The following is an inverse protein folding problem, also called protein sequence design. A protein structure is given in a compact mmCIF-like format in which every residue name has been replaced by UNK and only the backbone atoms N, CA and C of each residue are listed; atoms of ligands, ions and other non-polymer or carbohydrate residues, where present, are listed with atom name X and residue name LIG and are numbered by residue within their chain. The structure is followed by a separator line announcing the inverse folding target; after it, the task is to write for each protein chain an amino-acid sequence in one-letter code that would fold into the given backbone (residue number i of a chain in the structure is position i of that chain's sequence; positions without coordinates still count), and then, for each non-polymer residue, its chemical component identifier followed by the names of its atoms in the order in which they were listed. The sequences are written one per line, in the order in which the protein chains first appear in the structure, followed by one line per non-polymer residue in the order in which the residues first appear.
data_IF_710813758389
#
_entry.id   IF_710813758389
#
_cell.length_a   1.000
_cell.length_b   1.000
_cell.length_c   1.000
_cell.angle_alpha   90.00
_cell.angle_beta   90.00
_cell.angle_gamma   90.00
#
_symmetry.space_group_name_H-M   'P 1'
#
loop_
_entity.id
_entity.type
_entity.pdbx_description
1 polymer ?
#
# COMPACT_ATOMS: atom_id res chain seq x y z
N UNK A 1 -7.81 -6.43 -4.05
CA UNK A 1 -7.93 -5.55 -3.48
C UNK A 1 -8.96 -4.53 -3.90
N UNK A 2 -9.78 -3.79 -2.75
CA UNK A 2 -10.27 -2.50 -3.87
C UNK A 2 -9.19 -1.59 -2.79
N UNK A 3 -8.55 -1.01 -4.22
CA UNK A 3 -7.46 0.48 -3.97
C UNK A 3 -8.68 1.72 -4.08
N UNK A 4 -8.78 2.11 -2.70
CA UNK A 4 -9.81 3.82 -3.01
C UNK A 4 -8.45 4.89 -2.60
N UNK A 5 -8.92 5.60 -3.76
CA UNK A 5 -7.72 6.81 -3.95
C UNK A 5 -8.54 8.14 -4.43
N UNK A 6 -8.92 8.99 -3.36
CA UNK A 6 -9.68 9.71 -3.40
C UNK A 6 -11.11 9.42 -3.95
N UNK A 7 -11.34 10.20 -5.26
CA UNK A 7 -12.71 9.82 -6.04
C UNK A 7 -12.92 8.20 -6.86
N UNK A 8 -11.49 8.00 -6.96
CA UNK A 8 -11.60 6.96 -7.89
C UNK A 8 -11.61 5.19 -7.22
N UNK A 9 -12.00 4.60 -7.31
CA UNK A 9 -11.94 3.01 -6.58
C UNK A 9 -11.54 1.73 -7.75
N UNK A 10 -10.10 1.39 -7.72
CA UNK A 10 -9.94 0.53 -8.68
C UNK A 10 -9.80 -0.61 -7.96
N UNK A 11 -9.79 -2.14 -8.21
CA UNK A 11 -9.05 -3.47 -8.21
C UNK A 11 -7.67 -3.30 -8.57
N UNK A 12 -6.95 -3.43 -7.47
CA UNK A 12 -5.50 -3.81 -7.15
C UNK A 12 -5.08 -5.31 -6.50
N UNK A 13 -4.27 -5.78 -7.18
CA UNK A 13 -3.71 -6.77 -6.85
C UNK A 13 -1.63 -6.52 -5.86
N UNK A 14 -1.94 -7.48 -5.13
CA UNK A 14 -0.44 -7.19 -4.11
C UNK A 14 0.81 -8.51 -4.72
N UNK A 15 1.13 -7.59 -5.66
CA UNK A 15 1.90 -8.56 -6.41
C UNK A 15 3.62 -9.07 -5.54
N UNK A 16 3.59 -8.36 -4.98
CA UNK A 16 4.95 -8.94 -3.82
C UNK A 16 4.91 -8.22 -2.52
N UNK A 17 5.10 -8.68 -1.50
CA UNK A 17 5.66 -8.36 -0.01
C UNK A 17 7.00 -8.35 -0.09
N UNK A 18 7.50 -7.25 0.03
CA UNK A 18 9.18 -7.14 0.19
C UNK A 18 9.22 -7.27 1.22
N UNK A 19 9.24 -6.77 2.64
CA UNK A 19 9.42 -6.29 4.07
C UNK A 19 8.30 -6.11 4.85
N UNK A 20 8.63 -6.43 6.59
CA UNK A 20 8.24 -6.09 7.41
C UNK A 20 9.08 -4.83 8.27
N UNK A 21 8.20 -4.11 8.33
CA UNK A 21 8.81 -2.60 9.01
C UNK A 21 8.28 -2.44 10.34
N UNK A 22 8.73 -1.75 10.97
CA UNK A 22 8.46 -1.31 11.96
C UNK A 22 8.21 -0.23 12.60
N UNK A 23 6.78 0.10 13.03
CA UNK A 23 6.33 1.24 12.83
C UNK A 23 6.77 2.69 13.56
N UNK A 24 7.58 2.14 14.61
CA UNK A 24 8.70 3.11 15.50
C UNK A 24 10.08 3.15 15.11
N UNK A 25 10.61 2.20 14.57
CA UNK A 25 12.29 2.70 14.21
C UNK A 25 12.31 2.76 12.93
N UNK A 26 11.30 2.40 11.81
CA UNK A 26 11.35 2.44 10.30
C UNK A 26 12.41 1.20 10.03
N UNK A 27 12.58 0.37 10.75
CA UNK A 27 13.72 -0.69 10.51
C UNK A 27 13.19 -1.89 10.04
N UNK A 28 13.69 -2.77 8.96
CA UNK A 28 13.18 -4.01 8.36
C UNK A 28 13.40 -5.02 9.40
N UNK A 29 12.23 -5.79 9.26
CA UNK A 29 12.19 -6.56 10.60
C UNK A 29 12.12 -8.04 10.41
N UNK A 30 11.29 -8.37 9.21
CA UNK A 30 11.70 -9.21 8.78
C UNK A 30 11.39 -8.66 6.58
N UNK A 31 12.53 -9.58 6.19
CA UNK A 31 12.39 -9.62 4.15
C UNK A 31 11.49 -10.72 3.95
N UNK A 32 10.85 -10.89 2.81
CA UNK A 32 10.01 -11.68 2.09
C UNK A 32 8.77 -12.18 3.19
N UNK A 33 8.09 -11.61 3.95
CA UNK A 33 6.95 -12.46 4.69
C UNK A 33 6.23 -13.29 3.77
N UNK A 34 5.72 -14.73 4.65
CA UNK A 34 4.92 -14.78 3.53
C UNK A 34 3.56 -14.41 3.72
N UNK A 35 2.85 -14.26 5.16
CA UNK A 35 1.80 -13.52 5.35
C UNK A 35 1.78 -11.97 6.32
N UNK A 36 0.72 -10.99 6.07
CA UNK A 36 1.34 -9.70 7.05
C UNK A 36 -0.23 -10.06 8.27
N UNK A 37 0.09 -9.83 9.34
CA UNK A 37 -0.86 -9.81 10.14
C UNK A 37 -1.57 -8.22 10.60
N UNK A 38 -2.35 -8.14 11.15
CA UNK A 38 -3.20 -7.22 12.22
C UNK A 38 -2.06 -6.19 12.64
N UNK A 39 -1.99 -4.82 12.51
CA UNK A 39 -0.68 -3.82 13.06
C UNK A 39 0.51 -4.23 12.38
N UNK A 40 0.93 -4.75 12.02
CA UNK A 40 2.28 -4.81 10.90
C UNK A 40 2.31 -3.82 9.73
N UNK A 41 3.11 -2.81 9.64
CA UNK A 41 3.42 -2.04 8.52
C UNK A 41 4.49 -2.79 7.72
N UNK A 42 4.51 -2.62 6.42
CA UNK A 42 5.31 -3.61 5.35
C UNK A 42 5.16 -2.63 4.21
N UNK A 43 6.45 -2.85 3.19
CA UNK A 43 6.43 -2.37 2.04
C UNK A 43 6.45 -3.48 1.09
N UNK A 44 5.25 -2.70 0.35
CA UNK A 44 4.58 -3.95 -0.87
C UNK A 44 4.50 -3.46 -2.17
N UNK A 45 4.86 -4.50 -3.41
CA UNK A 45 4.83 -4.09 -4.50
C UNK A 45 2.67 -4.10 -4.81
N UNK A 46 2.38 -3.05 -5.12
CA UNK A 46 0.71 -3.04 -5.57
C UNK A 46 0.47 -3.19 -7.11
N UNK A 47 -0.24 -3.76 -7.89
CA UNK A 47 -0.28 -3.58 -9.27
C UNK A 47 -1.91 -3.38 -9.80
N UNK A 48 -2.27 -2.21 -9.88
CA UNK A 48 -3.81 -1.68 -10.25
C UNK A 48 -4.29 -2.70 -11.70
N UNK A 49 -5.51 -2.47 -11.87
CA UNK A 49 -5.73 -2.82 -13.36
C UNK A 49 -5.77 -1.93 -14.15
N UNK A 50 -6.11 -0.63 -13.62
CA UNK A 50 -6.39 0.14 -14.55
C UNK A 50 -5.00 0.82 -14.09
N UNK A 51 -4.55 2.01 -15.35
CA UNK A 51 -3.52 2.91 -14.46
C UNK A 51 -4.39 4.10 -13.70
N UNK A 52 -3.74 4.33 -12.70
CA UNK A 52 -3.83 5.41 -12.14
C UNK A 52 -3.24 6.48 -11.62
N UNK A 53 -3.35 7.63 -11.68
CA UNK A 53 -2.72 8.89 -11.70
C UNK A 53 -2.40 8.94 -10.01
N UNK A 54 -1.40 8.62 -9.61
CA UNK A 54 -0.48 8.79 -8.00
C UNK A 54 0.29 9.41 -8.21
N UNK A 55 0.63 10.04 -6.94
CA UNK A 55 2.17 11.02 -6.36
C UNK A 55 2.74 9.97 -5.61
N UNK A 56 3.74 10.72 -5.22
CA UNK A 56 4.70 10.32 -3.69
C UNK A 56 4.22 11.14 -2.76
N UNK A 57 4.07 10.28 -1.59
CA UNK A 57 3.62 11.19 -0.41
C UNK A 57 4.62 11.97 0.27
N UNK A 58 5.95 11.94 -0.27
CA UNK A 58 6.68 12.93 -0.20
C UNK A 58 6.15 14.05 -0.61
N UNK A 59 5.97 14.40 -1.76
CA UNK A 59 6.17 15.53 -2.99
C UNK A 59 4.25 15.88 -2.60
N UNK A 60 3.11 15.28 -2.83
CA UNK A 60 2.11 15.69 -2.04
C UNK A 60 0.99 14.49 -1.35
N UNK A 61 1.45 15.08 -0.32
CA UNK A 61 0.76 13.92 0.90
C UNK A 61 -0.65 13.94 1.13
N UNK A 62 -1.70 14.54 0.40
CA UNK A 62 -3.14 13.88 -0.16
C UNK A 62 -3.25 13.23 -1.29
N UNK A 63 -2.12 13.37 -2.42
CA UNK A 63 -1.87 12.38 -3.59
C UNK A 63 -1.26 10.97 -3.18
N UNK A 64 -0.40 11.13 -2.31
CA UNK A 64 0.34 10.04 -2.11
C UNK A 64 -0.70 8.83 -0.94
N UNK A 65 -1.91 9.15 -0.44
CA UNK A 65 -2.33 8.52 0.81
C UNK A 65 -3.68 7.65 -0.10
N UNK A 66 -3.93 6.45 0.24
CA UNK A 66 -4.61 5.59 -0.39
C UNK A 66 -5.13 4.37 0.72
N UNK A 67 -6.08 4.06 0.53
CA UNK A 67 -6.94 3.42 1.32
C UNK A 67 -7.01 1.70 0.62
N UNK A 68 -7.07 0.81 0.86
CA UNK A 68 -7.23 -1.11 0.52
C UNK A 68 -8.14 -1.09 1.54
N UNK A 69 -9.43 -1.64 0.57
CA UNK A 69 -10.76 -2.69 1.15
C UNK A 69 -10.72 -3.74 0.90
N UNK A 70 -11.41 -4.74 1.34
CA UNK A 70 -12.22 -6.12 1.18
C UNK A 70 -13.26 -6.25 1.66
N UNK A 71 -14.06 -7.46 1.23
CA UNK A 71 -15.50 -7.52 1.41
C UNK A 71 -15.96 -6.56 2.17
N UNK A 72 -16.20 -5.04 1.81
CA UNK A 72 -16.36 -3.70 2.83
C UNK A 72 -16.40 -3.51 3.62
N UNK A 73 -14.87 -4.18 3.81
CA UNK A 73 -14.00 -3.72 5.31
C UNK A 73 -12.94 -2.74 4.60
N UNK A 74 -12.07 -2.37 5.72
CA UNK A 74 -10.80 -1.63 5.41
C UNK A 74 -9.80 -2.68 5.76
N UNK A 75 -8.72 -2.92 5.32
CA UNK A 75 -7.81 -4.31 5.76
C UNK A 75 -6.54 -3.23 5.99
N UNK A 76 -6.16 -2.12 4.69
CA UNK A 76 -5.17 -0.83 5.38
C UNK A 76 -4.94 0.15 4.88
N UNK A 77 -4.30 1.16 5.50
CA UNK A 77 -3.90 2.55 4.81
C UNK A 77 -2.73 2.67 4.35
N UNK A 78 -2.63 3.31 3.69
CA UNK A 78 -0.77 3.04 2.83
C UNK A 78 -1.04 4.57 2.25
N UNK A 79 0.46 4.84 2.86
CA UNK A 79 1.13 5.96 1.34
C UNK A 79 2.34 5.22 0.24
N UNK A 80 1.76 5.99 -1.00
CA UNK A 80 3.23 5.89 -1.40
C UNK A 80 4.23 6.40 -1.71
N UNK A 81 5.52 5.37 -1.61
CA UNK A 81 6.72 5.41 -1.39
C UNK A 81 7.65 5.07 -3.04
N UNK A 82 7.44 4.93 -3.67
CA UNK A 82 7.99 4.89 -5.01
C UNK A 82 6.99 4.76 -5.96
N UNK A 83 6.84 5.31 -7.65
CA UNK A 83 6.39 4.70 -8.31
C UNK A 83 7.09 3.87 -9.46
N UNK A 84 6.59 2.97 -10.52
CA UNK A 84 6.95 2.24 -11.41
C UNK A 84 6.27 2.10 -12.56
N UNK A 85 6.63 1.88 -13.40
CA UNK A 85 5.96 1.75 -14.52
C UNK A 85 5.83 0.26 -14.87
#
# INVERSE_FOLDING_TARGET
VLLHYQTVSEPAVIKRLISILNKSTGEVTKKKPKLLTKGQNALVELQTQRPVALELYKDFKELGRFMLRYGGTTIAAGVVTEIKE
#
